data_IF_378140496728
#
_entry.id   IF_378140496728
#
_cell.length_a   1.000
_cell.length_b   1.000
_cell.length_c   1.000
_cell.angle_alpha   90.00
_cell.angle_beta   90.00
_cell.angle_gamma   90.00
#
_symmetry.space_group_name_H-M   'P 1'
#
loop_
_entity.id
_entity.type
_entity.pdbx_description
1 polymer ?
#
# COMPACT_ATOMS: atom_id res chain seq x y z
N UNK A 1 14.66 7.38 -10.45
CA UNK A 1 12.99 7.01 -10.71
C UNK A 1 12.66 7.21 -9.55
N UNK A 2 11.58 7.99 -9.66
CA UNK A 2 10.76 8.62 -8.19
C UNK A 2 9.54 7.00 -7.93
N UNK A 3 9.67 6.31 -8.78
CA UNK A 3 8.47 5.48 -8.16
C UNK A 3 9.40 4.24 -7.49
N UNK A 4 11.05 4.13 -7.55
CA UNK A 4 11.74 3.56 -6.91
C UNK A 4 11.84 4.24 -5.44
N UNK A 5 11.68 5.49 -5.26
CA UNK A 5 11.71 6.18 -4.10
C UNK A 5 10.92 6.18 -3.15
N UNK A 6 9.32 6.00 -4.32
CA UNK A 6 7.98 5.82 -3.35
C UNK A 6 8.48 4.02 -2.81
N UNK A 7 8.88 3.30 -3.79
CA UNK A 7 8.33 1.62 -2.97
C UNK A 7 9.64 2.04 -1.71
N UNK A 8 10.79 2.12 -1.62
CA UNK A 8 11.76 2.55 -0.49
C UNK A 8 10.91 3.50 0.74
N UNK A 9 10.17 4.20 0.43
CA UNK A 9 9.97 5.15 1.81
C UNK A 9 8.12 4.54 2.33
N UNK A 10 7.30 4.30 1.20
CA UNK A 10 5.96 3.51 0.98
C UNK A 10 6.22 1.64 1.36
N UNK A 11 7.08 1.51 0.90
CA UNK A 11 7.38 0.02 1.19
C UNK A 11 6.49 -0.63 0.02
N UNK A 12 7.45 -1.59 -0.72
CA UNK A 12 7.24 -1.78 -2.13
C UNK A 12 5.75 -2.55 -2.57
N UNK A 13 5.11 -3.26 -1.42
CA UNK A 13 3.89 -3.39 -1.77
C UNK A 13 2.72 -2.74 -1.74
N UNK A 14 2.85 -1.17 -1.57
CA UNK A 14 2.63 -0.16 -1.48
C UNK A 14 2.21 -0.05 -3.31
N UNK A 15 3.06 -0.18 -3.78
CA UNK A 15 2.81 -0.29 -5.57
C UNK A 15 1.34 -1.05 -6.39
N UNK A 16 1.27 -1.73 -5.33
CA UNK A 16 -0.19 -2.85 -5.38
C UNK A 16 -1.62 -1.68 -5.17
N UNK A 17 -1.28 -0.72 -4.49
CA UNK A 17 -2.54 -0.50 -3.66
C UNK A 17 -2.39 1.13 -5.02
N UNK A 18 -1.58 1.57 -5.74
CA UNK A 18 -1.81 2.58 -6.31
C UNK A 18 -2.11 2.08 -7.58
N UNK A 19 -3.47 3.09 -7.94
CA UNK A 19 -4.06 2.24 -9.34
C UNK A 19 -3.08 3.64 -10.37
N UNK A 20 -2.67 2.55 -11.45
CA UNK A 20 -1.68 3.58 -12.14
C UNK A 20 -2.73 4.04 -13.16
N UNK A 21 -4.36 3.86 -13.54
CA UNK A 21 -4.89 4.53 -13.87
C UNK A 21 -5.39 6.20 -13.05
N UNK A 22 -4.81 6.23 -11.81
CA UNK A 22 -5.47 7.67 -11.41
C UNK A 22 -3.69 7.63 -11.57
N UNK A 23 -2.84 7.33 -10.78
CA UNK A 23 -1.02 7.58 -10.72
C UNK A 23 -0.52 6.79 -11.98
N UNK A 24 -0.41 7.89 -12.53
CA UNK A 24 0.22 7.39 -13.52
C UNK A 24 2.02 7.83 -13.95
N UNK A 25 2.72 7.25 -14.88
CA UNK A 25 4.35 6.80 -14.84
C UNK A 25 4.35 8.98 -14.96
N UNK A 26 3.87 9.32 -16.00
CA UNK A 26 4.14 10.50 -16.33
C UNK A 26 3.27 11.87 -15.27
N UNK A 27 2.80 11.38 -14.38
CA UNK A 27 2.15 12.63 -13.16
C UNK A 27 3.69 11.74 -12.53
N UNK A 28 3.72 10.98 -12.19
CA UNK A 28 4.69 10.72 -10.39
C UNK A 28 6.22 11.17 -11.63
N UNK A 29 6.62 11.07 -12.59
CA UNK A 29 7.67 11.35 -13.11
C UNK A 29 7.95 12.86 -13.94
N UNK A 30 6.99 13.70 -14.16
CA UNK A 30 6.66 14.94 -15.01
C UNK A 30 5.93 15.91 -14.28
N UNK A 31 4.51 15.73 -14.04
CA UNK A 31 3.86 16.62 -13.76
C UNK A 31 4.22 16.91 -11.84
N UNK A 32 4.17 16.09 -11.50
CA UNK A 32 4.95 16.68 -9.96
C UNK A 32 6.38 17.02 -10.03
N UNK A 33 6.23 18.10 -9.23
CA UNK A 33 7.52 19.31 -9.11
C UNK A 33 8.18 18.51 -7.93
N UNK A 34 9.40 18.18 -8.02
CA UNK A 34 11.11 17.62 -6.67
C UNK A 34 10.09 17.75 -5.50
N UNK A 35 9.60 19.20 -5.15
CA UNK A 35 9.30 19.55 -3.47
C UNK A 35 7.61 19.25 -3.50
N UNK A 36 6.79 18.95 -4.48
CA UNK A 36 5.73 18.17 -3.90
C UNK A 36 5.91 16.50 -4.05
N UNK A 37 6.86 16.24 -4.69
CA UNK A 37 6.90 14.53 -4.44
C UNK A 37 6.91 14.27 -2.68
N UNK A 38 8.09 15.15 -2.22
CA UNK A 38 7.59 14.68 -0.10
C UNK A 38 6.68 15.06 0.09
N UNK A 39 5.86 15.75 -0.28
CA UNK A 39 4.97 16.02 0.44
C UNK A 39 3.80 14.98 0.01
N UNK A 40 3.65 14.98 -1.29
CA UNK A 40 2.31 13.30 -1.67
C UNK A 40 2.95 12.09 -0.96
N UNK A 41 4.50 11.99 -0.54
CA UNK A 41 4.62 10.30 0.25
C UNK A 41 4.00 10.67 1.51
N UNK A 42 4.35 11.79 2.22
CA UNK A 42 3.77 12.07 3.55
C UNK A 42 2.48 12.12 3.30
N UNK A 43 1.68 12.48 2.60
CA UNK A 43 0.24 12.41 2.66
C UNK A 43 -0.60 11.14 2.57
N UNK A 44 0.31 10.31 1.30
CA UNK A 44 0.03 9.12 1.23
C UNK A 44 -0.12 8.23 2.63
N UNK A 45 0.91 8.22 3.54
CA UNK A 45 0.81 7.83 4.52
C UNK A 45 -0.10 8.47 5.74
N UNK A 46 -0.28 9.79 5.70
CA UNK A 46 -1.23 9.93 6.59
C UNK A 46 -2.41 9.94 6.51
N UNK A 47 -3.17 9.64 4.56
CA UNK A 47 -4.33 8.95 4.24
C UNK A 47 -4.54 8.25 4.56
N UNK A 48 -3.69 7.05 4.29
CA UNK A 48 -4.24 5.66 4.32
C UNK A 48 -2.35 5.23 5.04
N UNK A 49 -2.58 5.30 6.31
CA UNK A 49 -1.79 4.68 7.61
C UNK A 49 -1.80 3.09 7.22
N UNK A 50 -3.15 2.18 7.42
CA UNK A 50 -3.60 1.25 6.94
C UNK A 50 -2.89 0.52 6.17
N UNK A 51 -2.86 0.72 4.56
CA UNK A 51 -2.12 0.45 3.37
C UNK A 51 -0.65 0.62 3.65
N UNK A 52 -0.25 1.72 4.39
CA UNK A 52 1.20 1.77 4.61
C UNK A 52 1.79 1.05 6.09
N UNK A 53 0.80 1.02 6.43
CA UNK A 53 1.44 -0.03 7.68
C UNK A 53 1.51 -1.94 7.14
N UNK A 54 0.47 -1.86 6.01
CA UNK A 54 0.08 -3.31 5.49
C UNK A 54 1.64 -3.91 4.47
N UNK A 55 1.77 -2.73 4.16
CA UNK A 55 2.32 -2.62 2.97
C UNK A 55 4.41 -2.39 3.73
N UNK A 56 4.28 -2.30 4.48
CA UNK A 56 5.31 -2.76 5.68
C UNK A 56 5.67 -3.80 6.26
N UNK A 57 4.59 -4.40 6.71
CA UNK A 57 4.28 -5.58 6.94
C UNK A 57 4.83 -6.47 6.10
N UNK A 58 4.33 -6.60 4.98
CA UNK A 58 4.65 -7.51 3.78
C UNK A 58 6.47 -7.74 3.18
N UNK A 59 6.67 -6.13 3.42
CA UNK A 59 8.31 -6.07 3.10
C UNK A 59 8.96 -6.81 3.95
N UNK A 60 8.56 -6.58 5.55
CA UNK A 60 9.31 -6.94 6.42
C UNK A 60 9.59 -8.51 6.57
N UNK A 61 8.13 -8.90 6.49
CA UNK A 61 7.98 -10.45 6.16
C UNK A 61 8.35 -11.13 4.96
N UNK A 62 8.49 -10.48 4.00
CA UNK A 62 9.51 -11.13 2.13
C UNK A 62 10.97 -11.08 2.74
N UNK A 63 11.98 -9.84 3.65
CA UNK A 63 12.88 -9.26 4.01
C UNK A 63 13.56 -8.76 2.28
N UNK A 64 14.70 -8.80 2.57
CA UNK A 64 15.71 -8.37 1.31
C UNK A 64 15.57 -9.15 0.35
N UNK A 65 15.87 -10.73 0.59
CA UNK A 65 16.18 -12.06 -0.43
C UNK A 65 14.39 -12.09 -1.27
N UNK A 66 13.46 -11.61 -0.49
CA UNK A 66 12.12 -12.01 -0.98
C UNK A 66 11.62 -10.59 -1.89
N UNK A 67 12.20 -9.60 -1.08
CA UNK A 67 12.04 -8.30 -2.66
C UNK A 67 12.98 -8.60 -3.45
N UNK A 68 14.11 -8.99 -3.85
CA UNK A 68 14.80 -8.95 -5.06
C UNK A 68 14.50 -10.42 -5.95
N UNK A 69 13.50 -11.01 -5.18
CA UNK A 69 12.06 -11.85 -6.20
C UNK A 69 13.27 -13.32 -6.36
N UNK A 70 13.61 -13.31 -4.72
CA UNK A 70 14.35 -15.01 -4.34
C UNK A 70 12.59 -15.69 -3.80
N UNK A 71 13.37 -17.15 -3.76
CA UNK A 71 12.46 -18.03 -3.11
C UNK A 71 11.71 -17.62 -1.63
N UNK A 72 10.28 -17.52 -1.29
CA UNK A 72 9.48 -17.47 -0.35
C UNK A 72 8.80 -18.60 -0.72
N UNK A 73 9.11 -20.24 -0.48
CA UNK A 73 8.38 -21.64 -0.40
C UNK A 73 8.79 -21.62 1.14
N UNK A 74 9.99 -21.20 1.87
CA UNK A 74 10.28 -21.47 3.20
C UNK A 74 9.39 -20.31 4.13
N UNK A 75 8.92 -19.30 3.79
CA UNK A 75 8.06 -18.46 4.07
C UNK A 75 6.95 -18.78 4.97
N UNK A 76 6.93 -18.90 6.71
CA UNK A 76 5.47 -18.87 7.10
C UNK A 76 4.41 -18.17 6.06
N UNK A 77 3.28 -18.58 6.39
CA UNK A 77 1.73 -17.46 5.79
C UNK A 77 1.79 -16.42 6.42
N UNK A 78 1.70 -15.37 5.56
CA UNK A 78 1.33 -13.83 6.24
C UNK A 78 -0.04 -13.80 6.16
N UNK A 79 -0.77 -13.78 7.55
CA UNK A 79 -2.23 -13.51 7.78
C UNK A 79 -2.75 -12.50 8.56
N UNK A 80 -3.71 -11.60 7.87
CA UNK A 80 -3.89 -10.37 8.71
C UNK A 80 -4.94 -11.24 9.90
N UNK A 81 -4.94 -11.08 10.93
CA UNK A 81 -6.23 -11.17 11.64
C UNK A 81 -7.72 -10.42 11.07
N UNK A 82 -8.25 -10.52 10.65
CA UNK A 82 -9.86 -9.85 10.53
C UNK A 82 -10.29 -9.42 11.93
N UNK A 83 -10.10 -8.72 12.85
CA UNK A 83 -10.62 -7.96 13.25
C UNK A 83 -11.88 -8.45 13.07
N UNK A 84 -12.74 -8.97 13.60
CA UNK A 84 -14.00 -9.29 13.06
C UNK A 84 -14.96 -7.73 12.88
N UNK A 85 -15.21 -7.87 11.74
CA UNK A 85 -15.96 -6.01 11.20
C UNK A 85 -17.20 -6.34 11.94
N UNK A 86 -17.44 -5.51 12.85
CA UNK A 86 -19.10 -5.38 13.62
C UNK A 86 -19.67 -5.92 12.85
N UNK A 87 -20.76 -6.37 13.31
CA UNK A 87 -22.07 -7.47 12.10
C UNK A 87 -22.62 -6.16 11.61
N UNK A 88 -22.37 -6.25 9.94
CA UNK A 88 -23.35 -4.98 9.63
C UNK A 88 -24.89 -5.00 9.61
N UNK A 89 -24.68 -3.65 9.94
CA UNK A 89 -26.18 -3.34 10.71
C UNK A 89 -27.38 -3.67 9.26
N UNK A 90 -27.90 -4.60 9.64
CA UNK A 90 -29.04 -5.47 8.89
C UNK A 90 -30.09 -4.27 8.89
N UNK A 91 -30.40 -3.56 7.59
CA UNK A 91 -31.17 -2.29 7.51
C UNK A 91 -32.37 -2.86 7.27
N UNK A 92 -33.16 -3.23 8.45
CA UNK A 92 -34.65 -3.85 8.01
C UNK A 92 -35.87 -2.77 7.17
N UNK A 93 -35.89 -3.05 5.90
CA UNK A 93 -36.24 -2.50 5.21
C UNK A 93 -38.09 -2.38 5.29
N UNK A 94 -38.80 -1.68 6.22
CA UNK A 94 -39.97 -0.63 6.50
C UNK A 94 -40.58 -0.70 5.31
N UNK A 95 -41.74 -1.54 4.95
CA UNK A 95 -43.03 -1.31 4.29
C UNK A 95 -43.70 -0.05 4.46
N UNK A 96 -43.98 0.43 3.05
CA UNK A 96 -45.18 1.71 3.19
C UNK A 96 -46.37 1.61 3.83
#
# INVERSE_FOLDING_TARGET
LRWFEAARTLGWGMLCFMPYDVITNSWVENDLRIRHWHVWLELVVKVNPVAYKASTALDAWLGAEGIAGGSISDKETLSIEADALPPVTQVEEIED
#
